data_IF_803982836796
#
_entry.id   IF_803982836796
#
_cell.length_a   1.000
_cell.length_b   1.000
_cell.length_c   1.000
_cell.angle_alpha   90.00
_cell.angle_beta   90.00
_cell.angle_gamma   90.00
#
_symmetry.space_group_name_H-M   'P 1'
#
loop_
_entity.id
_entity.type
_entity.pdbx_description
1 polymer ?
#
# COMPACT_ATOMS: atom_id res chain seq x y z
N UNK A 1 -14.51 -2.79 25.01
CA UNK A 1 -13.78 -1.95 24.31
C UNK A 1 -13.90 -2.17 22.61
N UNK A 2 -14.58 -1.38 21.54
CA UNK A 2 -15.16 -1.61 20.54
C UNK A 2 -14.16 -0.54 19.69
N UNK A 3 -13.68 -1.17 18.56
CA UNK A 3 -12.74 -0.48 17.75
C UNK A 3 -12.97 1.26 17.26
N UNK A 4 -14.34 1.44 17.22
CA UNK A 4 -14.73 2.70 17.22
C UNK A 4 -14.59 3.46 18.41
N UNK A 5 -14.15 2.93 19.46
CA UNK A 5 -14.06 3.95 20.93
C UNK A 5 -12.84 3.68 20.98
N UNK A 6 -11.56 3.10 20.60
CA UNK A 6 -10.37 2.58 20.28
C UNK A 6 -9.40 4.11 18.92
N UNK A 7 -10.26 4.21 18.32
CA UNK A 7 -9.98 5.10 17.03
C UNK A 7 -10.29 6.75 17.76
N UNK A 8 -11.74 6.80 18.27
CA UNK A 8 -11.33 8.07 19.15
C UNK A 8 -10.67 8.77 20.19
N UNK A 9 -10.20 7.30 20.48
CA UNK A 9 -9.05 7.83 21.89
C UNK A 9 -7.65 7.70 21.12
N UNK A 10 -7.46 7.46 20.06
CA UNK A 10 -6.24 7.33 19.24
C UNK A 10 -6.16 8.61 18.73
N UNK A 11 -7.34 9.56 18.34
CA UNK A 11 -7.46 10.49 17.96
C UNK A 11 -6.90 11.72 18.68
N UNK A 12 -7.13 11.84 20.06
CA UNK A 12 -6.90 12.35 21.35
C UNK A 12 -6.03 12.33 21.53
N UNK A 13 -4.64 11.59 21.03
CA UNK A 13 -3.40 11.48 21.34
C UNK A 13 -2.56 12.66 21.29
N UNK A 14 -1.34 12.66 21.46
CA UNK A 14 -0.44 14.10 21.29
C UNK A 14 -0.04 13.50 20.13
N UNK A 15 0.57 14.50 18.93
CA UNK A 15 1.03 13.67 17.66
C UNK A 15 2.25 13.05 17.56
N UNK A 16 3.22 13.19 18.67
CA UNK A 16 3.94 12.34 19.32
C UNK A 16 3.80 10.93 19.62
N UNK A 17 2.95 10.58 20.22
CA UNK A 17 2.32 9.35 20.48
C UNK A 17 1.70 8.47 19.38
N UNK A 18 1.03 9.47 18.55
CA UNK A 18 -0.11 9.08 17.53
C UNK A 18 1.23 8.31 16.50
N UNK A 19 2.34 9.32 16.32
CA UNK A 19 3.44 8.36 15.78
C UNK A 19 3.89 6.77 15.84
N UNK A 20 4.27 7.00 17.16
CA UNK A 20 4.60 5.76 17.48
C UNK A 20 3.74 4.41 17.55
N UNK A 21 2.24 5.03 17.08
CA UNK A 21 1.04 4.09 17.21
C UNK A 21 1.37 3.67 15.88
N UNK A 22 1.09 4.95 14.88
CA UNK A 22 1.36 4.78 13.14
C UNK A 22 2.90 3.95 12.61
N UNK A 23 3.60 4.04 13.83
CA UNK A 23 4.80 3.27 13.31
C UNK A 23 5.05 1.52 13.50
N UNK A 24 4.08 1.55 14.98
CA UNK A 24 3.48 0.12 14.96
C UNK A 24 3.30 -0.96 14.14
N UNK A 25 1.92 0.16 13.54
CA UNK A 25 1.06 -0.43 12.61
C UNK A 25 1.97 -1.06 11.01
N UNK A 26 2.72 -0.10 10.99
CA UNK A 26 3.68 -0.38 9.64
C UNK A 26 4.66 -1.19 9.70
N UNK A 27 5.24 -1.25 11.30
CA UNK A 27 6.05 -2.42 11.33
C UNK A 27 6.17 -3.75 11.28
N UNK A 28 4.20 -4.11 12.24
CA UNK A 28 3.37 -5.23 12.38
C UNK A 28 2.67 -5.77 11.54
N UNK A 29 2.00 -4.58 11.13
CA UNK A 29 0.91 -5.37 10.10
C UNK A 29 0.84 -4.82 8.61
N UNK A 30 0.22 -5.66 7.53
CA UNK A 30 0.40 -5.38 6.02
C UNK A 30 -0.66 -4.66 5.64
N UNK A 31 -1.99 -5.17 6.66
CA UNK A 31 -3.62 -4.92 6.11
C UNK A 31 -3.14 -3.06 5.51
N UNK A 32 -3.03 -2.35 5.70
CA UNK A 32 -2.49 -1.19 5.40
C UNK A 32 -2.11 -0.64 3.53
N UNK A 33 -1.41 -2.17 3.92
CA UNK A 33 -0.94 -1.76 2.30
C UNK A 33 -2.01 -2.55 1.36
N UNK A 34 -2.83 -1.87 -0.08
CA UNK A 34 -3.24 -2.02 -0.97
C UNK A 34 -3.18 -3.64 -1.78
N UNK A 35 -4.28 -4.01 -2.02
CA UNK A 35 -3.83 -5.59 -2.63
C UNK A 35 -3.64 -5.14 -4.10
N UNK A 36 -3.66 -4.17 -4.63
CA UNK A 36 -3.39 -3.73 -5.98
C UNK A 36 -1.67 -3.12 -6.07
N UNK A 37 -1.38 -2.78 -4.74
CA UNK A 37 0.19 -2.30 -4.86
C UNK A 37 0.70 -3.51 -4.30
N UNK A 38 0.12 -4.93 -3.77
CA UNK A 38 0.79 -5.93 -3.59
C UNK A 38 0.76 -7.20 -4.87
N UNK A 39 -0.08 -6.93 -5.26
CA UNK A 39 -0.19 -7.57 -6.56
C UNK A 39 0.77 -7.05 -7.63
N UNK A 40 1.40 -5.49 -8.18
CA UNK A 40 2.12 -5.04 -8.45
C UNK A 40 3.20 -5.12 -8.01
N UNK A 41 3.87 -5.53 -7.01
CA UNK A 41 5.14 -6.01 -6.36
C UNK A 41 5.44 -7.14 -6.83
N UNK A 42 4.50 -8.11 -6.51
CA UNK A 42 4.51 -9.62 -7.40
C UNK A 42 4.57 -9.71 -8.73
N UNK A 43 4.42 -8.59 -9.66
CA UNK A 43 4.93 -8.65 -10.83
C UNK A 43 5.93 -7.99 -11.54
N UNK A 44 6.54 -6.96 -11.06
CA UNK A 44 7.70 -6.83 -10.35
C UNK A 44 8.69 -7.96 -10.13
N UNK A 45 8.31 -8.61 -9.04
CA UNK A 45 9.70 -9.87 -8.59
C UNK A 45 9.62 -11.18 -10.01
N UNK A 46 8.48 -11.38 -10.76
CA UNK A 46 8.36 -11.92 -11.61
C UNK A 46 8.59 -11.40 -13.10
N UNK A 47 9.26 -10.45 -13.13
CA UNK A 47 9.91 -9.53 -14.29
C UNK A 47 8.38 -9.10 -15.49
N UNK A 48 7.23 -9.24 -14.89
CA UNK A 48 5.84 -8.96 -15.97
C UNK A 48 5.80 -7.26 -15.74
N UNK A 49 6.38 -6.46 -15.69
CA UNK A 49 6.43 -5.18 -15.80
C UNK A 49 6.01 -4.94 -17.65
N UNK A 50 5.00 -4.71 -17.71
CA UNK A 50 4.94 -3.78 -19.25
C UNK A 50 5.89 -2.82 -19.38
N UNK A 51 7.37 -2.72 -20.39
CA UNK A 51 7.99 -1.61 -20.70
C UNK A 51 7.06 -0.71 -21.40
N UNK A 52 7.46 0.66 -21.14
CA UNK A 52 6.76 1.30 -21.15
C UNK A 52 6.84 1.79 -22.79
N UNK A 53 8.36 1.99 -22.88
CA UNK A 53 8.59 2.11 -24.08
C UNK A 53 8.51 1.66 -25.28
N UNK A 54 7.86 0.22 -25.18
CA UNK A 54 7.60 -1.00 -26.30
C UNK A 54 5.97 -0.59 -25.80
N UNK A 55 5.44 -0.48 -25.01
CA UNK A 55 4.04 -0.24 -24.80
C UNK A 55 3.41 0.87 -25.72
N UNK A 56 4.36 2.03 -25.53
CA UNK A 56 3.57 3.85 -25.92
C UNK A 56 4.13 3.47 -27.41
N UNK A 57 5.11 3.29 -27.48
CA UNK A 57 6.14 3.64 -29.19
C UNK A 57 5.75 2.59 -30.25
N UNK A 58 5.11 1.18 -30.08
CA UNK A 58 5.25 0.52 -30.91
C UNK A 58 3.43 0.17 -31.25
N UNK A 59 3.05 -0.16 -32.43
CA UNK A 59 1.93 0.11 -32.70
C UNK A 59 1.29 -1.47 -32.40
N UNK A 60 0.13 -0.91 -31.49
CA UNK A 60 -0.75 -1.97 -31.31
C UNK A 60 -1.26 -2.88 -31.73
N UNK A 61 -0.36 -4.11 -32.27
CA UNK A 61 -0.78 -5.41 -32.86
C UNK A 61 -1.83 -5.75 -32.72
N UNK A 62 -2.78 -5.34 -32.99
CA UNK A 62 -3.79 -5.89 -33.49
C UNK A 62 -3.99 -6.85 -34.97
N UNK A 63 -4.65 -8.11 -34.38
CA UNK A 63 -4.70 -8.92 -35.49
C UNK A 63 -6.22 -8.51 -35.93
#
# INVERSE_FOLDING_TARGET
>A
MSATELIERFKELPPAERAEVAKFVVENDDSWIPESFRDAMADLEQDRLVDLGTALDQPYAAD
#
